data_IF_625096691460
#
_entry.id   IF_625096691460
#
_cell.length_a   1.000
_cell.length_b   1.000
_cell.length_c   1.000
_cell.angle_alpha   90.00
_cell.angle_beta   90.00
_cell.angle_gamma   90.00
#
_symmetry.space_group_name_H-M   'P 1'
#
loop_
_entity.id
_entity.type
_entity.pdbx_description
1 polymer ?
#
# COMPACT_ATOMS: atom_id res chain seq x y z
N UNK A 1 -28.07 -6.99 -26.79
CA UNK A 1 -27.27 -6.28 -27.26
C UNK A 1 -26.38 -6.37 -25.81
N UNK A 2 -24.88 -6.61 -26.13
CA UNK A 2 -23.71 -7.07 -25.08
C UNK A 2 -24.02 -5.54 -24.24
N UNK A 3 -23.77 -5.20 -23.42
CA UNK A 3 -23.45 -4.02 -22.78
C UNK A 3 -21.67 -3.93 -22.07
N UNK A 4 -21.28 -3.51 -23.19
CA UNK A 4 -19.73 -3.03 -22.97
C UNK A 4 -19.16 -3.11 -21.52
N UNK A 5 -19.95 -1.81 -20.50
CA UNK A 5 -20.12 -1.16 -19.76
C UNK A 5 -19.60 -2.12 -18.63
N UNK A 6 -20.90 -3.44 -19.23
CA UNK A 6 -21.20 -4.30 -17.66
C UNK A 6 -20.00 -5.78 -18.05
N UNK A 7 -19.55 -5.77 -19.11
CA UNK A 7 -18.32 -6.43 -19.73
C UNK A 7 -17.29 -6.28 -18.97
N UNK A 8 -16.94 -4.93 -19.10
CA UNK A 8 -15.83 -4.37 -19.04
C UNK A 8 -15.42 -4.58 -17.55
N UNK A 9 -16.59 -4.33 -16.49
CA UNK A 9 -16.68 -4.28 -14.94
C UNK A 9 -16.49 -5.50 -14.52
N UNK A 10 -16.88 -6.47 -15.14
CA UNK A 10 -16.99 -7.59 -14.91
C UNK A 10 -15.04 -8.05 -15.08
N UNK A 11 -14.97 -7.70 -16.17
CA UNK A 11 -13.40 -8.36 -16.79
C UNK A 11 -12.33 -7.82 -15.75
N UNK A 12 -12.46 -6.42 -15.15
CA UNK A 12 -11.75 -5.75 -14.00
C UNK A 12 -11.80 -6.29 -12.95
N UNK A 13 -13.24 -6.76 -12.83
CA UNK A 13 -12.72 -7.29 -11.22
C UNK A 13 -12.24 -8.44 -10.84
N UNK A 14 -12.83 -9.29 -12.22
CA UNK A 14 -12.04 -11.03 -11.93
C UNK A 14 -10.41 -10.34 -12.25
N UNK A 15 -9.65 -9.55 -13.38
CA UNK A 15 -8.74 -9.50 -13.26
C UNK A 15 -8.40 -8.61 -12.13
N UNK A 16 -8.58 -8.39 -11.19
CA UNK A 16 -8.70 -7.22 -9.64
C UNK A 16 -8.64 -8.48 -8.88
N UNK A 17 -9.37 -9.74 -8.72
CA UNK A 17 -9.23 -10.47 -7.48
C UNK A 17 -8.08 -11.94 -7.87
N UNK A 18 -7.90 -11.37 -9.42
CA UNK A 18 -6.73 -12.84 -9.92
C UNK A 18 -5.60 -12.34 -9.39
N UNK A 19 -5.27 -10.95 -9.89
CA UNK A 19 -3.85 -10.34 -9.73
C UNK A 19 -3.77 -10.59 -8.28
N UNK A 20 -4.42 -9.58 -7.79
CA UNK A 20 -4.17 -9.42 -5.94
C UNK A 20 -4.01 -10.54 -5.25
N UNK A 21 -4.67 -11.77 -5.52
CA UNK A 21 -4.11 -13.52 -4.72
C UNK A 21 -3.01 -13.81 -5.66
N UNK A 22 -2.80 -13.25 -6.31
CA UNK A 22 -1.13 -13.71 -6.64
C UNK A 22 -0.13 -12.76 -6.23
N UNK A 23 -0.30 -11.50 -6.47
CA UNK A 23 0.49 -10.64 -6.12
C UNK A 23 0.70 -10.71 -4.62
N UNK A 24 -0.45 -10.93 -3.73
CA UNK A 24 -0.28 -10.99 -2.04
C UNK A 24 0.65 -12.23 -1.52
N UNK A 25 0.34 -13.35 -2.60
CA UNK A 25 1.16 -14.84 -2.50
C UNK A 25 2.80 -14.09 -2.32
N UNK A 26 2.75 -13.74 -3.55
CA UNK A 26 4.40 -13.34 -4.27
C UNK A 26 5.00 -12.05 -2.74
N UNK A 27 3.74 -11.51 -2.22
CA UNK A 27 4.70 -10.69 -1.25
C UNK A 27 4.65 -11.03 -0.02
N UNK A 28 3.81 -12.16 0.02
CA UNK A 28 4.29 -13.32 1.81
C UNK A 28 5.49 -13.76 1.27
N UNK A 29 5.71 -14.27 0.25
CA UNK A 29 7.04 -14.84 0.19
C UNK A 29 7.96 -13.63 0.15
N UNK A 30 8.02 -12.88 0.24
CA UNK A 30 9.33 -11.79 -0.30
C UNK A 30 9.71 -11.99 -1.90
N UNK A 31 8.45 -12.12 -3.10
CA UNK A 31 9.11 -11.93 -4.00
C UNK A 31 8.23 -10.90 -4.58
N UNK A 32 8.95 -10.29 -6.20
CA UNK A 32 8.58 -9.14 -6.93
C UNK A 32 8.76 -8.15 -5.85
N UNK A 33 7.94 -7.14 -7.06
CA UNK A 33 7.96 -5.53 -6.37
C UNK A 33 7.45 -5.20 -5.37
N UNK A 34 5.92 -5.66 -4.89
CA UNK A 34 4.52 -5.98 -4.56
C UNK A 34 5.53 -6.02 -2.64
N UNK A 35 4.96 -5.26 -1.81
CA UNK A 35 4.90 -5.35 -0.42
C UNK A 35 3.14 -5.28 -0.05
N UNK A 36 3.27 -5.47 0.95
CA UNK A 36 1.76 -6.45 1.58
C UNK A 36 1.34 -5.05 2.90
N UNK A 37 0.30 -4.40 2.79
CA UNK A 37 -0.38 -4.15 3.85
C UNK A 37 -1.54 -4.64 4.38
N UNK A 38 -1.69 -4.94 5.95
CA UNK A 38 -2.62 -5.39 6.67
C UNK A 38 -3.17 -4.39 7.45
N UNK A 39 -4.33 -4.20 7.03
CA UNK A 39 -5.05 -3.20 8.03
C UNK A 39 -6.23 -4.31 8.39
N UNK A 40 -7.39 -3.47 9.56
CA UNK A 40 -8.19 -3.60 9.89
C UNK A 40 -9.49 -3.21 9.47
N UNK A 41 -10.50 -3.76 9.22
CA UNK A 41 -11.88 -2.98 8.44
C UNK A 41 -12.30 -2.35 9.39
N UNK A 42 -12.70 -1.26 9.32
CA UNK A 42 -13.47 -0.16 10.36
C UNK A 42 -14.28 -0.46 10.44
N UNK A 43 -15.00 -1.24 9.78
CA UNK A 43 -16.61 -1.45 9.92
C UNK A 43 -16.93 -3.16 9.95
N UNK A 44 -16.44 -3.99 9.56
CA UNK A 44 -16.16 -5.21 10.33
C UNK A 44 -15.17 -6.15 11.04
N UNK A 45 -14.31 -5.21 11.65
CA UNK A 45 -13.53 -5.90 12.55
C UNK A 45 -12.36 -6.79 11.81
N UNK A 46 -12.75 -7.09 10.53
CA UNK A 46 -11.88 -8.06 9.98
C UNK A 46 -10.17 -7.83 9.76
N UNK A 47 -9.51 -8.36 9.69
CA UNK A 47 -8.13 -8.01 8.97
C UNK A 47 -7.96 -8.19 7.26
N UNK A 48 -8.10 -7.63 6.76
CA UNK A 48 -7.33 -7.56 5.22
C UNK A 48 -6.15 -7.02 4.82
N UNK A 49 -5.46 -7.67 3.91
CA UNK A 49 -4.07 -7.35 3.13
C UNK A 49 -4.22 -6.98 1.83
N UNK A 50 -3.73 -5.97 1.39
CA UNK A 50 -3.70 -4.98 0.10
C UNK A 50 -2.16 -5.52 -0.39
N UNK A 51 -2.15 -5.46 -1.91
CA UNK A 51 -0.79 -5.42 -2.28
C UNK A 51 -0.73 -4.08 -2.50
N UNK A 52 0.52 -3.96 -2.44
CA UNK A 52 1.02 -1.80 -2.84
C UNK A 52 2.43 -1.72 -3.09
N UNK A 53 2.97 -1.23 -3.90
CA UNK A 53 4.70 -0.85 -3.66
C UNK A 53 5.01 0.41 -3.07
N UNK A 54 5.59 0.17 -2.04
CA UNK A 54 6.07 0.99 -1.24
C UNK A 54 7.80 1.29 -1.07
N UNK A 55 7.94 2.35 -1.51
CA UNK A 55 9.46 3.14 -1.09
C UNK A 55 9.81 3.50 -0.13
N UNK A 56 11.46 2.67 0.87
CA UNK A 56 12.00 3.10 1.34
C UNK A 56 12.06 4.49 1.89
N UNK A 57 12.29 5.02 3.01
CA UNK A 57 12.42 6.25 3.32
C UNK A 57 13.15 6.47 4.61
N UNK A 58 14.40 6.44 5.23
CA UNK A 58 15.58 5.95 6.38
C UNK A 58 14.81 4.54 6.82
N UNK A 59 14.33 5.01 7.79
CA UNK A 59 13.54 3.98 8.70
C UNK A 59 12.11 3.59 8.61
N UNK A 60 11.11 3.97 7.54
CA UNK A 60 10.27 4.22 7.11
C UNK A 60 9.86 4.05 5.88
N UNK A 61 8.21 4.17 5.45
CA UNK A 61 8.30 3.84 4.23
C UNK A 61 7.27 4.96 3.86
N UNK A 62 7.31 4.87 2.09
CA UNK A 62 6.90 5.69 1.87
C UNK A 62 5.42 4.92 0.75
N UNK A 63 4.31 5.74 0.41
CA UNK A 63 3.20 4.76 -0.39
C UNK A 63 2.27 5.93 -0.99
N UNK A 64 2.70 5.31 -2.04
CA UNK A 64 1.29 6.31 -2.83
C UNK A 64 0.26 5.92 -3.00
N UNK A 65 -0.71 6.75 -2.96
CA UNK A 65 -2.26 6.28 -3.00
C UNK A 65 -2.43 6.72 -4.71
N UNK A 66 -2.26 5.58 -5.02
CA UNK A 66 -2.73 5.41 -6.74
C UNK A 66 -4.04 5.75 -6.89
N UNK A 67 -5.22 5.50 -5.84
CA UNK A 67 -6.42 5.11 -6.52
C UNK A 67 -7.04 6.66 -6.01
N UNK A 68 -6.58 7.54 -5.04
CA UNK A 68 -6.59 8.71 -4.15
C UNK A 68 -6.59 8.30 -2.76
N UNK A 69 -7.18 9.03 -1.94
CA UNK A 69 -7.44 8.98 -0.38
C UNK A 69 -8.70 8.51 -0.07
N UNK A 70 -9.47 8.44 -0.78
CA UNK A 70 -10.61 7.43 -0.58
C UNK A 70 -10.64 5.58 -0.86
N UNK A 71 -9.49 4.84 -0.75
CA UNK A 71 -9.59 3.63 -0.81
C UNK A 71 -9.24 2.86 0.33
N UNK A 72 -10.05 1.98 0.28
CA UNK A 72 -10.29 1.21 1.78
C UNK A 72 -9.51 0.94 2.55
N UNK A 73 -8.07 0.77 2.14
CA UNK A 73 -7.31 0.09 2.88
C UNK A 73 -6.13 1.37 3.82
N UNK A 74 -6.38 2.70 3.36
CA UNK A 74 -6.21 4.00 3.34
C UNK A 74 -7.06 4.54 4.40
N UNK A 75 -8.35 4.56 4.15
CA UNK A 75 -9.36 4.75 4.89
C UNK A 75 -9.23 4.11 6.81
N UNK A 76 -9.37 2.50 6.52
CA UNK A 76 -8.98 1.57 7.31
C UNK A 76 -8.30 2.17 8.40
N UNK A 77 -6.56 2.33 7.76
CA UNK A 77 -5.59 2.77 8.54
C UNK A 77 -6.11 4.18 8.92
N UNK A 78 -6.54 4.82 8.65
CA UNK A 78 -6.94 6.15 9.11
C UNK A 78 -7.98 6.14 10.21
N UNK A 79 -8.94 5.13 10.28
CA UNK A 79 -9.65 4.92 11.16
C UNK A 79 -8.96 4.36 12.60
N UNK A 80 -8.30 3.67 12.27
CA UNK A 80 -7.32 2.69 13.24
C UNK A 80 -6.40 3.34 13.82
N UNK A 81 -6.25 5.15 14.08
CA UNK A 81 -5.28 5.91 14.42
C UNK A 81 -3.58 6.18 13.59
N UNK A 82 -3.67 5.53 12.58
CA UNK A 82 -2.26 5.53 11.76
C UNK A 82 -1.80 3.91 11.46
N UNK A 83 -2.11 2.96 12.10
CA UNK A 83 -1.77 1.72 12.88
C UNK A 83 -2.55 0.92 11.71
N UNK A 84 -1.18 0.10 11.01
CA UNK A 84 -1.24 -1.26 10.06
C UNK A 84 0.05 -2.20 10.41
N UNK A 85 -0.49 -3.27 9.56
CA UNK A 85 1.36 -3.88 9.32
C UNK A 85 1.61 -3.44 8.15
N UNK A 86 3.47 -3.26 7.52
CA UNK A 86 3.36 -3.48 6.63
C UNK A 86 4.15 -5.00 6.05
N UNK A 87 4.57 -5.55 5.31
CA UNK A 87 5.17 -7.08 4.96
C UNK A 87 5.89 -6.30 3.78
N UNK A 88 7.23 -6.41 3.80
CA UNK A 88 8.30 -5.67 2.61
C UNK A 88 9.37 -6.73 2.68
N UNK A 89 9.43 -7.37 1.97
CA UNK A 89 10.84 -8.66 1.70
C UNK A 89 10.53 -9.71 2.55
N UNK A 90 9.18 -10.10 2.97
CA UNK A 90 8.64 -11.45 3.96
C UNK A 90 8.84 -10.93 5.20
N UNK A 91 9.77 -9.43 5.48
CA UNK A 91 9.54 -9.24 7.01
C UNK A 91 8.34 -8.13 7.18
N UNK A 92 8.08 -8.28 8.23
CA UNK A 92 6.91 -7.35 9.22
C UNK A 92 7.02 -6.48 9.83
N UNK A 93 6.93 -5.02 9.63
CA UNK A 93 7.29 -4.19 10.21
C UNK A 93 5.56 -3.29 10.78
N UNK A 94 5.50 -3.13 12.28
CA UNK A 94 4.63 -2.77 12.80
C UNK A 94 4.29 -1.05 12.06
N UNK A 95 3.04 -0.30 11.90
CA UNK A 95 3.30 1.02 11.59
C UNK A 95 2.59 1.73 12.70
N UNK A 96 2.79 2.50 13.45
CA UNK A 96 2.00 3.88 14.13
C UNK A 96 1.52 4.52 14.17
N UNK A 97 1.98 4.97 12.85
CA UNK A 97 1.47 6.19 12.49
C UNK A 97 1.07 6.63 10.89
N UNK A 98 0.54 7.27 10.36
CA UNK A 98 0.60 7.89 8.64
C UNK A 98 0.28 8.97 8.83
N UNK A 99 1.46 9.84 7.52
CA UNK A 99 1.11 11.30 7.39
C UNK A 99 1.44 11.63 5.83
N UNK A 100 0.81 12.73 5.51
CA UNK A 100 1.15 13.52 4.50
C UNK A 100 1.94 13.46 4.02
N UNK A 101 2.78 13.33 3.00
CA UNK A 101 4.34 13.72 2.51
C UNK A 101 4.25 14.74 1.20
N UNK A 102 5.20 15.54 1.26
CA UNK A 102 5.59 16.40 0.42
C UNK A 102 5.46 15.13 -1.20
N UNK A 103 5.12 15.98 -2.15
CA UNK A 103 5.49 15.32 -3.75
C UNK A 103 6.76 14.90 -3.63
N UNK A 104 7.31 16.62 -3.47
CA UNK A 104 9.06 16.05 -4.30
C UNK A 104 9.98 15.10 -3.25
N UNK A 105 9.44 15.03 -2.10
CA UNK A 105 10.01 13.81 -1.32
C UNK A 105 9.56 12.64 -1.82
N UNK A 106 8.41 12.54 -1.92
CA UNK A 106 7.61 10.85 -2.27
C UNK A 106 8.13 10.86 -3.55
N UNK A 107 8.40 11.35 -4.36
CA UNK A 107 9.30 11.73 -6.07
C UNK A 107 10.74 10.70 -5.30
N UNK A 108 11.04 11.56 -4.79
CA UNK A 108 12.81 10.93 -4.76
C UNK A 108 12.43 9.73 -3.86
N UNK A 109 11.81 9.05 -2.70
CA UNK A 109 11.95 7.87 -2.14
C UNK A 109 11.70 6.73 -3.11
N UNK A 110 10.70 6.74 -4.33
CA UNK A 110 10.76 5.94 -5.14
C UNK A 110 12.13 5.86 -6.27
N UNK A 111 12.64 7.04 -6.37
CA UNK A 111 13.65 6.73 -7.38
C UNK A 111 13.41 6.64 -8.73
N UNK A 112 14.69 6.91 -9.34
CA UNK A 112 14.50 6.42 -10.79
C UNK A 112 14.86 4.95 -11.16
N UNK A 113 13.62 4.55 -11.67
CA UNK A 113 12.58 5.31 -12.74
C UNK A 113 11.18 5.56 -12.71
N UNK A 114 11.04 4.93 -11.36
CA UNK A 114 9.68 5.08 -11.07
C UNK A 114 9.39 6.39 -10.66
N UNK A 115 10.05 7.42 -10.26
CA UNK A 115 9.85 8.59 -9.85
C UNK A 115 9.41 9.55 -11.15
N UNK A 116 10.18 8.61 -12.16
CA UNK A 116 9.81 9.68 -13.88
C UNK A 116 8.81 9.41 -13.90
N UNK A 117 8.34 8.04 -13.66
CA UNK A 117 6.51 7.42 -14.35
C UNK A 117 5.87 8.13 -13.38
N UNK A 118 6.02 8.20 -12.11
CA UNK A 118 4.84 8.89 -11.02
C UNK A 118 4.79 10.43 -11.60
N UNK A 119 5.70 10.89 -11.31
CA UNK A 119 5.86 12.64 -12.37
C UNK A 119 4.61 12.57 -13.87
N UNK A 120 5.15 11.75 -14.73
CA UNK A 120 4.25 12.03 -15.97
C UNK A 120 3.10 11.53 -15.48
N UNK A 121 2.61 10.65 -14.51
CA UNK A 121 1.42 10.62 -14.61
C UNK A 121 0.39 11.29 -13.30
N UNK A 122 1.01 12.76 -12.77
CA UNK A 122 1.00 13.47 -11.76
C UNK A 122 0.33 12.85 -10.90
N UNK A 123 1.05 12.37 -10.27
CA UNK A 123 0.90 11.30 -8.53
C UNK A 123 1.23 12.36 -7.63
N UNK A 124 0.29 12.97 -6.83
CA UNK A 124 0.90 14.07 -5.95
C UNK A 124 0.25 12.94 -4.27
N UNK A 125 -0.61 12.18 -4.14
CA UNK A 125 -0.97 12.00 -2.98
C UNK A 125 0.05 10.79 -2.35
N UNK A 126 0.73 10.97 -1.58
CA UNK A 126 2.49 10.29 -1.11
C UNK A 126 1.99 10.57 0.58
N UNK A 127 2.08 9.37 0.66
CA UNK A 127 2.32 9.32 2.43
C UNK A 127 3.53 8.33 3.23
N UNK A 128 3.48 8.92 4.44
CA UNK A 128 4.56 8.22 5.40
C UNK A 128 3.94 7.71 5.75
N UNK A 129 4.64 6.30 6.03
CA UNK A 129 4.41 4.90 7.11
C UNK A 129 5.53 5.51 8.42
N UNK A 130 4.82 6.09 9.41
CA UNK A 130 5.83 5.68 10.29
C UNK A 130 6.13 4.49 11.10
N UNK A 131 7.43 3.54 11.28
CA UNK A 131 8.06 2.29 11.61
C UNK A 131 7.51 2.84 13.01
N UNK A 132 6.88 1.61 13.80
CA UNK A 132 7.15 2.17 15.00
C UNK A 132 8.15 1.14 15.69
N UNK A 133 9.23 1.71 16.46
CA UNK A 133 10.43 1.27 16.98
C UNK A 133 9.95 -0.05 17.78
N UNK A 134 10.54 -1.23 17.41
CA UNK A 134 10.76 -2.27 17.76
C UNK A 134 10.64 -2.31 19.26
N UNK A 135 10.17 -3.02 20.40
CA UNK A 135 10.07 -2.85 21.49
C UNK A 135 11.77 -3.99 21.56
N UNK A 136 12.44 -3.40 22.46
CA UNK A 136 13.91 -3.64 22.65
C UNK A 136 13.37 -5.31 23.57
N UNK A 137 13.56 -6.07 22.55
CA UNK A 137 13.54 -7.41 23.30
C UNK A 137 13.63 -7.96 24.72
N UNK A 138 13.01 -8.16 25.84
CA UNK A 138 13.69 -8.23 26.94
C UNK A 138 14.49 -9.07 26.90
N UNK A 139 16.19 -8.46 27.73
CA UNK A 139 17.28 -9.53 27.39
C UNK A 139 17.52 -10.32 27.61
#
# INVERSE_FOLDING_TARGET
>A
MLNLSKVRRGWFWLLKNTLNRATARMARAGRGPFSLIRHTGRRTGRTYETPLILARSGGDFVAELTYGPDVAWYRNVVAAGGRCTVVVGGTEYPIHAISPLDTAVGLRAFGFPASVILRLSHRRHFRLLHVASAPVPPG
#
